data_IF_861168354210
#
_entry.id   IF_861168354210
#
_cell.length_a   1.000
_cell.length_b   1.000
_cell.length_c   1.000
_cell.angle_alpha   90.00
_cell.angle_beta   90.00
_cell.angle_gamma   90.00
#
_symmetry.space_group_name_H-M   'P 1'
#
loop_
_entity.id
_entity.type
_entity.pdbx_description
1 polymer ?
2 polymer ?
3 polymer ?
4 water ?
#
loop_
_entity_poly.entity_id
_entity_poly.type
_entity_poly.pdbx_seq_one_letter_code
_entity_poly.pdbx_strand_id
2 'polydeoxyribonucleotide' '(DT)(DA)(DA)(DC)(DC)(DG)(DT)(DG)(DC)(DA)(DC)(DT)(DC)(DA)(DA)(DT)(DG)(DC)(DA)(DA)(DT)(DC)' ?
3 'polydeoxyribonucleotide' '(DA)(DG)(DA)(DT)(DT)(DG)(DC)(DA)(DT)(DT)(DG)(DA)(DG)(DT)(DG)(DC)(DA)(DC)(DG)(DG)(DT)(DT)' ?
#
# COMPACT_ATOMS: atom_id res chain seq x y z
N UNK A 2 -26.89 38.24 39.62
CA UNK A 2 -27.07 36.75 39.66
C UNK A 2 -27.46 36.10 38.33
N UNK A 3 -26.51 35.95 37.41
CA UNK A 3 -26.78 35.34 36.10
C UNK A 3 -27.07 33.83 36.16
N UNK A 4 -27.99 33.39 35.31
CA UNK A 4 -28.37 32.00 35.23
C UNK A 4 -27.86 31.38 33.94
N UNK A 5 -27.67 30.07 33.95
CA UNK A 5 -27.22 29.37 32.77
C UNK A 5 -27.38 27.91 33.02
N UNK A 6 -27.58 27.16 31.95
CA UNK A 6 -27.74 25.72 32.09
C UNK A 6 -26.60 24.98 31.42
N UNK A 7 -26.08 23.99 32.14
CA UNK A 7 -24.97 23.21 31.63
C UNK A 7 -25.23 21.70 31.52
N UNK A 8 -24.23 20.96 31.07
CA UNK A 8 -24.34 19.51 30.92
C UNK A 8 -23.13 18.77 31.47
N UNK A 9 -23.35 17.78 32.33
CA UNK A 9 -22.25 17.06 32.94
C UNK A 9 -22.41 15.55 32.88
N UNK A 10 -21.28 14.85 32.82
CA UNK A 10 -21.30 13.40 32.80
C UNK A 10 -21.80 12.97 34.15
N UNK A 11 -22.72 12.02 34.17
CA UNK A 11 -23.26 11.56 35.43
C UNK A 11 -22.20 11.42 36.49
N UNK A 12 -21.07 10.82 36.12
CA UNK A 12 -19.97 10.65 37.06
C UNK A 12 -19.63 11.96 37.73
N UNK A 13 -19.34 12.96 36.89
CA UNK A 13 -18.98 14.29 37.37
C UNK A 13 -20.07 14.87 38.24
N UNK A 14 -21.28 14.83 37.70
CA UNK A 14 -22.44 15.36 38.39
C UNK A 14 -22.58 14.78 39.77
N UNK A 15 -22.65 13.46 39.85
CA UNK A 15 -22.78 12.80 41.15
C UNK A 15 -21.67 13.27 42.06
N UNK A 16 -20.43 13.22 41.58
CA UNK A 16 -19.30 13.67 42.36
C UNK A 16 -19.63 15.05 42.91
N UNK A 17 -20.13 15.90 42.03
CA UNK A 17 -20.50 17.25 42.42
C UNK A 17 -21.45 17.21 43.60
N UNK A 18 -22.67 16.73 43.36
CA UNK A 18 -23.66 16.66 44.44
C UNK A 18 -22.97 16.20 45.70
N UNK A 19 -22.14 15.18 45.57
CA UNK A 19 -21.40 14.68 46.70
C UNK A 19 -20.68 15.86 47.37
N UNK A 20 -19.65 16.36 46.70
CA UNK A 20 -18.88 17.47 47.23
C UNK A 20 -19.76 18.55 47.83
N UNK A 21 -20.71 19.03 47.06
CA UNK A 21 -21.59 20.08 47.54
C UNK A 21 -22.19 19.63 48.87
N UNK A 22 -22.83 18.46 48.87
CA UNK A 22 -23.47 17.93 50.08
C UNK A 22 -22.54 17.98 51.27
N UNK A 23 -21.32 17.47 51.10
CA UNK A 23 -20.34 17.45 52.18
C UNK A 23 -19.99 18.84 52.69
N UNK A 24 -19.68 19.75 51.78
CA UNK A 24 -19.33 21.09 52.18
C UNK A 24 -20.53 21.96 52.46
N UNK A 25 -21.70 21.34 52.49
CA UNK A 25 -22.93 22.07 52.76
C UNK A 25 -23.14 23.26 51.86
N UNK A 26 -22.94 23.05 50.57
CA UNK A 26 -23.06 24.11 49.59
C UNK A 26 -24.00 23.73 48.49
N UNK A 27 -24.61 24.72 47.87
CA UNK A 27 -25.48 24.44 46.76
C UNK A 27 -24.58 24.00 45.63
N UNK A 28 -25.14 23.41 44.59
CA UNK A 28 -24.34 23.00 43.48
C UNK A 28 -23.73 24.25 42.83
N UNK A 29 -24.56 25.26 42.65
CA UNK A 29 -24.08 26.48 42.07
C UNK A 29 -22.91 27.01 42.88
N UNK A 30 -23.04 27.04 44.19
CA UNK A 30 -21.97 27.53 45.04
C UNK A 30 -20.73 26.68 44.86
N UNK A 31 -20.92 25.38 45.03
CA UNK A 31 -19.84 24.44 44.88
C UNK A 31 -19.06 24.77 43.60
N UNK A 32 -19.78 24.95 42.52
CA UNK A 32 -19.17 25.29 41.25
C UNK A 32 -18.37 26.56 41.33
N UNK A 33 -19.02 27.62 41.79
CA UNK A 33 -18.41 28.93 41.95
C UNK A 33 -17.08 28.77 42.65
N UNK A 34 -17.10 28.01 43.72
CA UNK A 34 -15.90 27.74 44.47
C UNK A 34 -14.84 27.09 43.56
N UNK A 35 -15.12 25.87 43.12
CA UNK A 35 -14.19 25.15 42.25
C UNK A 35 -13.62 26.09 41.19
N UNK A 36 -14.50 26.81 40.51
CA UNK A 36 -14.05 27.75 39.49
C UNK A 36 -13.03 28.74 40.06
N UNK A 37 -13.43 29.51 41.08
CA UNK A 37 -12.51 30.48 41.67
C UNK A 37 -11.22 29.80 42.10
N UNK A 38 -11.36 28.66 42.78
CA UNK A 38 -10.20 27.91 43.22
C UNK A 38 -9.30 27.52 42.02
N UNK A 39 -9.87 26.87 41.01
CA UNK A 39 -9.08 26.47 39.84
C UNK A 39 -8.28 27.66 39.33
N UNK A 40 -8.92 28.82 39.36
CA UNK A 40 -8.28 30.07 38.95
C UNK A 40 -6.89 30.15 39.57
N UNK A 41 -6.68 29.50 40.72
CA UNK A 41 -5.38 29.54 41.41
C UNK A 41 -4.39 28.39 41.15
N UNK A 42 -4.74 27.44 40.27
CA UNK A 42 -3.83 26.33 40.03
C UNK A 42 -3.10 26.31 38.68
N UNK A 43 -3.70 25.62 37.70
CA UNK A 43 -3.14 25.51 36.35
C UNK A 43 -4.18 25.94 35.34
N UNK B 1 -25.83 8.46 31.76
CA UNK B 1 -25.96 9.33 30.56
C UNK B 1 -25.68 10.78 30.93
N UNK B 2 -25.49 11.62 29.92
CA UNK B 2 -25.22 13.04 30.15
C UNK B 2 -26.44 13.76 30.71
N UNK B 3 -26.30 14.23 31.93
CA UNK B 3 -27.40 14.95 32.55
C UNK B 3 -27.18 16.45 32.42
N UNK B 4 -28.30 17.15 32.34
CA UNK B 4 -28.31 18.60 32.22
C UNK B 4 -28.73 19.14 33.56
N UNK B 5 -28.33 20.39 33.85
CA UNK B 5 -28.71 21.10 35.09
C UNK B 5 -28.51 22.61 34.95
N UNK B 6 -29.39 23.36 35.60
CA UNK B 6 -29.39 24.81 35.56
C UNK B 6 -28.83 25.38 36.85
N UNK B 7 -27.94 26.37 36.73
CA UNK B 7 -27.32 26.97 37.91
C UNK B 7 -27.31 28.49 37.84
N UNK B 8 -26.88 29.11 38.92
CA UNK B 8 -26.80 30.57 39.00
C UNK B 8 -25.42 30.99 39.49
N UNK B 9 -24.85 32.00 38.84
CA UNK B 9 -23.55 32.50 39.23
C UNK B 9 -23.50 34.02 39.26
N UNK B 10 -22.64 34.56 40.12
CA UNK B 10 -22.53 36.00 40.20
C UNK B 10 -21.94 36.47 38.89
N UNK B 11 -22.44 37.59 38.38
CA UNK B 11 -21.95 38.13 37.13
C UNK B 11 -20.42 38.04 37.13
N UNK B 12 -19.82 38.40 38.25
CA UNK B 12 -18.39 38.33 38.42
C UNK B 12 -17.87 36.95 37.96
N UNK B 13 -18.27 35.92 38.69
CA UNK B 13 -17.87 34.53 38.40
C UNK B 13 -18.15 34.12 36.96
N UNK B 14 -19.38 34.35 36.52
CA UNK B 14 -19.77 34.00 35.16
C UNK B 14 -18.71 34.48 34.21
N UNK B 15 -18.50 35.78 34.21
CA UNK B 15 -17.52 36.37 33.33
C UNK B 15 -16.24 35.62 33.41
N UNK B 16 -15.68 35.55 34.61
CA UNK B 16 -14.43 34.82 34.79
C UNK B 16 -14.54 33.55 34.00
N UNK B 17 -15.55 32.78 34.37
CA UNK B 17 -15.83 31.50 33.76
C UNK B 17 -15.72 31.65 32.26
N UNK B 18 -16.59 32.49 31.71
CA UNK B 18 -16.62 32.78 30.30
C UNK B 18 -15.21 32.95 29.76
N UNK B 19 -14.42 33.77 30.48
CA UNK B 19 -13.05 34.06 30.11
C UNK B 19 -12.15 32.82 30.14
N UNK B 20 -12.06 32.16 31.29
CA UNK B 20 -11.24 30.95 31.41
C UNK B 20 -11.54 29.95 30.31
N UNK B 21 -12.82 29.69 30.10
CA UNK B 21 -13.23 28.74 29.08
C UNK B 21 -12.67 29.18 27.73
N UNK B 22 -12.95 30.44 27.38
CA UNK B 22 -12.51 31.04 26.11
C UNK B 22 -11.02 30.80 25.89
N UNK B 23 -10.23 31.09 26.92
CA UNK B 23 -8.79 30.93 26.84
C UNK B 23 -8.31 29.52 26.67
N UNK B 24 -8.96 28.61 27.37
CA UNK B 24 -8.56 27.21 27.29
C UNK B 24 -9.28 26.45 26.20
N UNK B 25 -9.98 27.18 25.33
CA UNK B 25 -10.71 26.57 24.25
C UNK B 25 -11.74 25.56 24.72
N UNK B 26 -12.35 25.84 25.86
CA UNK B 26 -13.33 24.94 26.46
C UNK B 26 -14.73 25.54 26.51
N UNK B 27 -15.72 24.68 26.59
CA UNK B 27 -17.08 25.14 26.69
C UNK B 27 -17.24 25.45 28.16
N UNK B 28 -18.28 26.19 28.48
CA UNK B 28 -18.53 26.53 29.86
C UNK B 28 -18.72 25.25 30.67
N UNK B 29 -19.42 24.26 30.10
CA UNK B 29 -19.64 23.00 30.81
C UNK B 29 -18.36 22.25 31.07
N UNK B 30 -17.52 22.20 30.04
CA UNK B 30 -16.25 21.52 30.15
C UNK B 30 -15.45 22.21 31.23
N UNK B 31 -15.31 23.52 31.07
CA UNK B 31 -14.55 24.33 32.01
C UNK B 31 -14.90 23.98 33.45
N UNK B 32 -16.20 23.94 33.72
CA UNK B 32 -16.70 23.62 35.04
C UNK B 32 -16.27 22.22 35.41
N UNK B 33 -16.57 21.28 34.52
CA UNK B 33 -16.21 19.89 34.73
C UNK B 33 -14.77 19.87 35.20
N UNK B 34 -13.91 20.48 34.39
CA UNK B 34 -12.50 20.55 34.68
C UNK B 34 -12.28 21.09 36.06
N UNK B 35 -12.71 22.31 36.30
CA UNK B 35 -12.51 22.91 37.59
C UNK B 35 -12.97 21.98 38.71
N UNK B 36 -14.10 21.32 38.49
CA UNK B 36 -14.62 20.40 39.49
C UNK B 36 -13.67 19.27 39.79
N UNK B 37 -13.34 18.50 38.75
CA UNK B 37 -12.43 17.38 38.91
C UNK B 37 -11.15 17.88 39.58
N UNK B 38 -10.53 18.87 38.97
CA UNK B 38 -9.31 19.45 39.48
C UNK B 38 -9.52 19.81 40.95
N UNK B 39 -10.55 20.60 41.22
CA UNK B 39 -10.82 21.03 42.58
C UNK B 39 -10.82 19.91 43.59
N UNK B 40 -11.26 18.70 43.26
CA UNK B 40 -11.19 17.78 44.38
C UNK B 40 -9.73 17.51 44.84
N UNK B 41 -9.06 18.65 45.04
CA UNK B 41 -7.68 18.98 45.49
C UNK B 41 -6.87 19.81 44.46
N UNK C 1 -17.22 21.29 0.09
CA UNK C 1 -16.76 22.70 -0.09
C UNK C 1 -15.27 22.88 0.22
N UNK C 2 -14.86 24.12 0.43
CA UNK C 2 -13.46 24.46 0.73
C UNK C 2 -13.38 25.64 1.70
N UNK C 3 -13.94 25.45 2.90
CA UNK C 3 -13.98 26.51 3.90
C UNK C 3 -12.68 26.82 4.62
N UNK C 4 -12.52 28.09 5.00
CA UNK C 4 -11.34 28.63 5.70
C UNK C 4 -11.65 28.96 7.12
N UNK C 5 -10.65 28.92 7.97
CA UNK C 5 -10.84 29.29 9.36
C UNK C 5 -9.47 29.43 10.00
N UNK C 6 -9.43 30.14 11.12
CA UNK C 6 -8.19 30.37 11.85
C UNK C 6 -8.20 29.80 13.26
N UNK C 7 -7.12 29.08 13.62
CA UNK C 7 -6.99 28.45 14.94
C UNK C 7 -5.80 28.96 15.79
N UNK C 8 -5.81 28.57 17.06
CA UNK C 8 -4.75 28.99 17.96
C UNK C 8 -4.12 27.76 18.61
N UNK C 9 -2.80 27.64 18.49
CA UNK C 9 -2.12 26.49 19.06
C UNK C 9 -0.88 26.78 19.88
N UNK C 10 -0.55 25.84 20.74
CA UNK C 10 0.62 25.94 21.59
C UNK C 10 1.87 25.73 20.75
N UNK C 11 2.79 26.69 20.84
CA UNK C 11 4.03 26.65 20.10
C UNK C 11 4.49 25.21 19.92
N UNK C 12 4.51 24.49 21.03
CA UNK C 12 4.90 23.10 21.01
C UNK C 12 4.12 22.35 19.93
N UNK C 13 2.79 22.26 20.10
CA UNK C 13 1.96 21.55 19.14
C UNK C 13 2.25 22.06 17.76
N UNK C 14 2.18 23.37 17.59
CA UNK C 14 2.42 23.96 16.30
C UNK C 14 3.70 23.42 15.71
N UNK C 15 4.80 23.61 16.43
CA UNK C 15 6.06 23.13 15.93
C UNK C 15 6.01 21.66 15.57
N UNK C 16 5.48 20.83 16.47
CA UNK C 16 5.39 19.42 16.14
C UNK C 16 4.62 19.25 14.83
N UNK C 17 3.51 19.98 14.71
CA UNK C 17 2.72 19.92 13.49
C UNK C 17 3.67 20.19 12.35
N UNK C 18 4.25 21.37 12.37
CA UNK C 18 5.22 21.76 11.36
C UNK C 18 6.09 20.56 11.02
N UNK C 19 6.60 19.91 12.05
CA UNK C 19 7.44 18.76 11.86
C UNK C 19 6.73 17.61 11.13
N UNK C 20 5.63 17.12 11.71
CA UNK C 20 4.87 16.04 11.10
C UNK C 20 4.53 16.31 9.64
N UNK C 21 4.04 17.50 9.35
CA UNK C 21 3.68 17.85 8.00
C UNK C 21 4.91 17.72 7.10
N UNK C 22 5.97 18.43 7.46
CA UNK C 22 7.22 18.44 6.71
C UNK C 22 7.69 17.04 6.38
N UNK C 23 7.61 16.16 7.38
CA UNK C 23 8.01 14.77 7.25
C UNK C 23 7.19 13.98 6.25
N UNK C 24 5.88 14.10 6.35
CA UNK C 24 4.97 13.39 5.47
C UNK C 24 4.70 14.13 4.17
N UNK C 25 5.43 15.20 3.93
CA UNK C 25 5.25 15.96 2.71
C UNK C 25 3.85 16.49 2.56
N UNK C 26 3.25 16.91 3.67
CA UNK C 26 1.91 17.44 3.63
C UNK C 26 1.89 18.87 4.11
N UNK C 27 0.82 19.59 3.79
CA UNK C 27 0.70 20.96 4.22
C UNK C 27 0.16 20.87 5.62
N UNK C 28 0.17 21.98 6.35
CA UNK C 28 -0.36 21.99 7.69
C UNK C 28 -1.82 21.55 7.62
N UNK C 29 -2.58 22.21 6.75
CA UNK C 29 -4.00 21.92 6.58
C UNK C 29 -4.23 20.44 6.38
N UNK C 30 -3.52 19.86 5.42
CA UNK C 30 -3.66 18.43 5.13
C UNK C 30 -3.35 17.61 6.36
N UNK C 31 -2.18 17.84 6.92
CA UNK C 31 -1.77 17.12 8.10
C UNK C 31 -2.92 17.19 9.12
N UNK C 32 -3.51 18.36 9.27
CA UNK C 32 -4.61 18.52 10.21
C UNK C 32 -5.74 17.59 9.82
N UNK C 33 -6.10 17.66 8.55
CA UNK C 33 -7.18 16.85 8.01
C UNK C 33 -6.99 15.39 8.27
N UNK C 34 -5.79 14.90 8.04
CA UNK C 34 -5.50 13.50 8.31
C UNK C 34 -5.77 13.23 9.78
N UNK C 35 -4.99 13.89 10.61
CA UNK C 35 -5.09 13.77 12.04
C UNK C 35 -6.55 13.61 12.36
N UNK C 36 -7.32 14.60 11.97
CA UNK C 36 -8.75 14.61 12.23
C UNK C 36 -9.46 13.33 11.80
N UNK C 37 -9.45 13.06 10.50
CA UNK C 37 -10.11 11.86 10.01
C UNK C 37 -9.58 10.68 10.78
N UNK C 38 -8.27 10.65 10.93
CA UNK C 38 -7.64 9.59 11.65
C UNK C 38 -8.23 9.53 13.05
N UNK C 39 -8.14 10.62 13.77
CA UNK C 39 -8.69 10.65 15.12
C UNK C 39 -10.09 10.11 15.14
N UNK C 40 -10.96 10.63 14.28
CA UNK C 40 -12.34 10.18 14.26
C UNK C 40 -12.41 8.67 14.14
N UNK C 41 -11.55 8.10 13.31
CA UNK C 41 -11.52 6.66 13.17
C UNK C 41 -10.66 6.19 14.33
N UNK C 42 -11.31 5.58 15.31
CA UNK C 42 -10.59 5.14 16.48
C UNK C 42 -10.96 6.03 17.64
N UNK C 43 -11.68 7.11 17.35
CA UNK C 43 -12.16 8.10 18.33
C UNK C 43 -11.18 8.68 19.36
N UNK D 1 4.83 30.94 23.92
CA UNK D 1 3.43 30.74 24.41
C UNK D 1 2.63 29.92 23.39
N UNK D 2 1.79 30.60 22.62
CA UNK D 2 0.97 29.98 21.59
C UNK D 2 0.66 30.97 20.47
N UNK D 3 0.72 30.49 19.24
CA UNK D 3 0.44 31.33 18.09
C UNK D 3 -0.81 30.96 17.32
N UNK D 4 -1.05 31.73 16.27
CA UNK D 4 -2.22 31.51 15.45
C UNK D 4 -1.88 31.14 14.03
N UNK D 5 -2.85 30.56 13.33
CA UNK D 5 -2.64 30.09 11.96
C UNK D 5 -3.96 29.92 11.20
N UNK D 6 -3.92 30.14 9.88
CA UNK D 6 -5.11 30.03 9.06
C UNK D 6 -5.04 28.82 8.15
N UNK D 7 -6.14 28.07 8.09
CA UNK D 7 -6.17 26.88 7.28
C UNK D 7 -7.42 26.77 6.46
N UNK D 8 -7.49 25.67 5.70
CA UNK D 8 -8.61 25.36 4.81
C UNK D 8 -9.01 23.89 4.92
N UNK D 9 -10.31 23.64 5.07
CA UNK D 9 -10.78 22.27 5.18
C UNK D 9 -12.01 22.01 4.30
N UNK D 10 -12.17 20.76 3.89
CA UNK D 10 -13.32 20.38 3.08
C UNK D 10 -14.55 20.53 3.95
N UNK D 11 -15.59 21.15 3.40
CA UNK D 11 -16.81 21.34 4.14
C UNK D 11 -17.14 20.08 4.95
N UNK D 12 -16.97 18.91 4.35
CA UNK D 12 -17.29 17.67 5.08
C UNK D 12 -16.47 17.59 6.34
N UNK D 13 -15.15 17.70 6.19
CA UNK D 13 -14.25 17.64 7.32
C UNK D 13 -14.57 18.74 8.30
N UNK D 14 -14.75 19.96 7.81
CA UNK D 14 -15.10 21.03 8.74
C UNK D 14 -16.33 20.59 9.52
N UNK D 15 -17.39 20.23 8.78
CA UNK D 15 -18.65 19.77 9.38
C UNK D 15 -18.39 18.83 10.53
N UNK D 16 -17.75 17.73 10.19
CA UNK D 16 -17.42 16.71 11.16
C UNK D 16 -16.66 17.29 12.33
N UNK D 17 -15.65 18.09 12.06
CA UNK D 17 -14.89 18.72 13.13
C UNK D 17 -15.87 19.47 14.03
N UNK D 18 -16.59 20.40 13.41
CA UNK D 18 -17.56 21.17 14.12
C UNK D 18 -18.36 20.19 14.98
N UNK D 19 -18.73 19.06 14.41
CA UNK D 19 -19.50 18.08 15.16
C UNK D 19 -18.72 17.55 16.35
N UNK D 20 -17.54 16.98 16.12
CA UNK D 20 -16.74 16.43 17.19
C UNK D 20 -16.44 17.42 18.31
N UNK D 21 -16.11 18.65 17.93
CA UNK D 21 -15.83 19.67 18.95
C UNK D 21 -17.08 19.82 19.81
N UNK D 22 -18.19 20.22 19.19
CA UNK D 22 -19.46 20.43 19.90
C UNK D 22 -19.75 19.29 20.88
N UNK D 23 -19.59 18.05 20.43
CA UNK D 23 -19.88 16.94 21.30
C UNK D 23 -18.88 16.69 22.41
N UNK D 24 -17.61 17.01 22.18
CA UNK D 24 -16.61 16.82 23.23
C UNK D 24 -16.45 18.08 24.10
N UNK D 25 -17.22 19.10 23.76
CA UNK D 25 -17.17 20.37 24.49
C UNK D 25 -15.87 21.11 24.30
N UNK D 26 -15.31 21.06 23.09
CA UNK D 26 -14.05 21.71 22.79
C UNK D 26 -14.22 22.73 21.70
N UNK D 27 -13.26 23.64 21.61
CA UNK D 27 -13.28 24.64 20.56
C UNK D 27 -12.70 23.93 19.37
N UNK D 28 -12.88 24.51 18.20
CA UNK D 28 -12.33 23.86 17.03
C UNK D 28 -10.81 23.72 17.19
N UNK D 29 -10.17 24.77 17.69
CA UNK D 29 -8.73 24.77 17.88
C UNK D 29 -8.33 23.64 18.81
N UNK D 30 -9.06 23.53 19.90
CA UNK D 30 -8.77 22.50 20.89
C UNK D 30 -8.84 21.14 20.22
N UNK D 31 -10.03 20.84 19.72
CA UNK D 31 -10.28 19.58 19.07
C UNK D 31 -9.10 19.23 18.21
N UNK D 32 -8.71 20.17 17.37
CA UNK D 32 -7.60 19.94 16.45
C UNK D 32 -6.33 19.60 17.19
N UNK D 33 -6.04 20.36 18.22
CA UNK D 33 -4.86 20.09 19.00
C UNK D 33 -4.92 18.66 19.51
N UNK D 34 -6.07 18.28 20.06
CA UNK D 34 -6.25 16.94 20.60
C UNK D 34 -5.98 15.91 19.53
N UNK D 35 -6.67 16.06 18.40
CA UNK D 35 -6.52 15.13 17.29
C UNK D 35 -5.04 15.06 16.94
N UNK D 36 -4.41 16.20 16.76
CA UNK D 36 -2.99 16.22 16.44
C UNK D 36 -2.21 15.41 17.45
N UNK D 37 -2.27 15.83 18.70
CA UNK D 37 -1.57 15.12 19.75
C UNK D 37 -1.84 13.62 19.66
N UNK D 38 -3.11 13.27 19.67
CA UNK D 38 -3.48 11.87 19.59
C UNK D 38 -2.91 11.21 18.35
N UNK D 39 -3.02 11.88 17.20
CA UNK D 39 -2.52 11.32 15.97
C UNK D 39 -1.05 10.97 16.08
N UNK D 40 -0.26 11.96 16.49
CA UNK D 40 1.18 11.76 16.63
C UNK D 40 1.47 10.66 17.63
N UNK D 41 0.97 10.83 18.85
CA UNK D 41 1.17 9.81 19.88
C UNK D 41 1.20 8.48 19.13
N UNK D 42 0.11 8.17 18.44
CA UNK D 42 0.03 6.94 17.68
C UNK D 42 0.79 7.00 16.37
N UNK D 43 2.08 7.32 16.42
CA UNK D 43 2.89 7.38 15.21
C UNK D 43 4.30 6.87 15.46
N UNK D 44 4.79 7.08 16.67
CA UNK D 44 6.12 6.62 17.05
C UNK D 44 5.96 5.24 17.72
N UNK E 1 11.72 23.66 -4.42
CA UNK E 1 10.27 23.89 -4.14
C UNK E 1 9.53 22.55 -4.11
N UNK E 2 8.29 22.55 -4.57
CA UNK E 2 7.45 21.35 -4.60
C UNK E 2 7.69 20.72 -5.98
N UNK E 3 8.18 19.48 -6.03
CA UNK E 3 8.45 18.77 -7.30
C UNK E 3 7.19 18.21 -7.95
N UNK E 4 7.08 18.33 -9.27
CA UNK E 4 5.91 17.79 -9.96
C UNK E 4 6.29 16.66 -10.88
N UNK E 5 5.31 15.79 -11.17
CA UNK E 5 5.56 14.65 -12.02
C UNK E 5 4.20 14.17 -12.48
N UNK E 6 4.16 13.50 -13.64
CA UNK E 6 2.89 12.98 -14.12
C UNK E 6 2.91 11.48 -14.22
N UNK E 7 1.79 10.88 -13.84
CA UNK E 7 1.70 9.44 -13.85
C UNK E 7 0.46 8.92 -14.53
N UNK E 8 0.35 7.59 -14.58
CA UNK E 8 -0.77 6.90 -15.22
C UNK E 8 -1.41 5.92 -14.27
N UNK E 9 -2.73 5.89 -14.27
CA UNK E 9 -3.46 5.00 -13.39
C UNK E 9 -4.66 4.31 -14.04
N UNK E 10 -4.89 3.07 -13.64
CA UNK E 10 -6.00 2.34 -14.15
C UNK E 10 -7.21 3.14 -13.68
N UNK E 11 -8.19 3.29 -14.55
CA UNK E 11 -9.38 4.01 -14.16
C UNK E 11 -9.78 3.57 -12.78
N UNK E 12 -9.80 2.26 -12.58
CA UNK E 12 -10.15 1.65 -11.30
C UNK E 12 -9.44 2.44 -10.19
N UNK E 13 -8.12 2.32 -10.18
CA UNK E 13 -7.26 3.00 -9.23
C UNK E 13 -7.65 4.45 -9.09
N UNK E 14 -7.52 5.16 -10.20
CA UNK E 14 -7.82 6.55 -10.28
C UNK E 14 -9.07 6.87 -9.50
N UNK E 15 -10.17 6.26 -9.91
CA UNK E 15 -11.46 6.45 -9.26
C UNK E 15 -11.34 6.29 -7.75
N UNK E 16 -10.82 5.14 -7.31
CA UNK E 16 -10.64 4.90 -5.88
C UNK E 16 -9.92 6.08 -5.28
N UNK E 17 -8.86 6.50 -5.94
CA UNK E 17 -8.09 7.64 -5.48
C UNK E 17 -9.09 8.74 -5.25
N UNK E 18 -9.68 9.23 -6.33
CA UNK E 18 -10.69 10.29 -6.28
C UNK E 18 -11.56 10.17 -5.06
N UNK E 19 -12.05 8.96 -4.84
CA UNK E 19 -12.91 8.68 -3.74
C UNK E 19 -12.19 8.88 -2.42
N UNK E 20 -11.15 8.09 -2.17
CA UNK E 20 -10.37 8.20 -0.94
C UNK E 20 -9.98 9.63 -0.56
N UNK E 21 -9.44 10.36 -1.51
CA UNK E 21 -9.06 11.74 -1.27
C UNK E 21 -10.30 12.52 -0.86
N UNK E 22 -11.34 12.46 -1.69
CA UNK E 22 -12.59 13.17 -1.44
C UNK E 22 -13.06 12.96 0.00
N UNK E 23 -13.07 11.71 0.43
CA UNK E 23 -13.50 11.32 1.76
C UNK E 23 -12.66 11.88 2.89
N UNK E 24 -11.35 11.84 2.72
CA UNK E 24 -10.47 12.35 3.76
C UNK E 24 -10.22 13.84 3.61
N UNK E 25 -10.86 14.46 2.62
CA UNK E 25 -10.69 15.88 2.39
C UNK E 25 -9.27 16.27 2.02
N UNK E 26 -8.64 15.48 1.17
CA UNK E 26 -7.28 15.77 0.74
C UNK E 26 -7.25 15.79 -0.76
N UNK E 27 -6.16 16.32 -1.30
CA UNK E 27 -5.98 16.37 -2.74
C UNK E 27 -5.44 15.01 -3.18
N UNK E 28 -5.49 14.74 -4.48
CA UNK E 28 -4.99 13.47 -4.96
C UNK E 28 -3.52 13.39 -4.59
N UNK E 29 -2.79 14.48 -4.81
CA UNK E 29 -1.36 14.53 -4.48
C UNK E 29 -1.13 14.18 -3.03
N UNK E 30 -1.92 14.78 -2.14
CA UNK E 30 -1.79 14.51 -0.71
C UNK E 30 -2.06 13.04 -0.47
N UNK E 31 -3.24 12.63 -0.88
CA UNK E 31 -3.67 11.25 -0.73
C UNK E 31 -2.51 10.34 -1.10
N UNK E 32 -1.92 10.62 -2.25
CA UNK E 32 -0.81 9.83 -2.73
C UNK E 32 0.32 9.88 -1.75
N UNK E 33 0.66 11.09 -1.32
CA UNK E 33 1.74 11.27 -0.35
C UNK E 33 1.52 10.43 0.90
N UNK E 34 0.30 10.46 1.43
CA UNK E 34 -0.03 9.70 2.62
C UNK E 34 0.18 8.24 2.35
N UNK E 35 -0.54 7.74 1.33
CA UNK E 35 -0.47 6.34 0.94
C UNK E 35 0.98 5.89 0.90
N UNK E 36 1.80 6.68 0.23
CA UNK E 36 3.22 6.39 0.11
C UNK E 36 3.93 6.28 1.47
N UNK E 37 3.82 7.34 2.27
CA UNK E 37 4.42 7.36 3.60
C UNK E 37 3.94 6.13 4.32
N UNK E 38 2.62 6.03 4.39
CA UNK E 38 1.98 4.90 5.01
C UNK E 38 2.61 3.62 4.49
N UNK E 39 2.64 3.46 3.16
CA UNK E 39 3.22 2.27 2.55
C UNK E 39 4.61 1.93 3.03
N UNK E 40 5.50 2.91 2.91
CA UNK E 40 6.88 2.72 3.32
C UNK E 40 6.98 2.41 4.79
N UNK E 41 6.47 3.32 5.60
CA UNK E 41 6.48 3.15 7.05
C UNK E 41 6.06 1.71 7.43
N UNK E 42 5.12 1.17 6.66
CA UNK E 42 4.64 -0.18 6.92
C UNK E 42 5.56 -1.23 6.35
N UNK E 43 6.68 -0.77 5.83
CA UNK E 43 7.69 -1.61 5.25
C UNK E 43 8.96 -0.86 5.66
N UNK E 44 8.83 -0.11 6.75
CA UNK E 44 9.89 0.74 7.27
C UNK E 44 11.09 0.01 7.87
N UNK E 45 11.30 0.17 9.18
CA UNK E 45 12.43 -0.47 9.88
C UNK E 45 12.14 -1.92 10.26
N UNK F 1 -10.63 1.68 -18.46
CA UNK F 1 -9.66 2.49 -19.28
C UNK F 1 -8.31 2.59 -18.56
N UNK F 2 -7.67 3.77 -18.63
CA UNK F 2 -6.36 4.04 -18.00
C UNK F 2 -5.98 5.49 -18.26
N UNK F 3 -6.27 6.38 -17.31
CA UNK F 3 -5.98 7.80 -17.52
C UNK F 3 -4.67 8.32 -16.92
N UNK F 4 -4.41 9.59 -17.20
CA UNK F 4 -3.20 10.24 -16.74
C UNK F 4 -3.55 11.46 -15.88
N UNK F 5 -2.63 11.79 -14.98
CA UNK F 5 -2.80 12.93 -14.09
C UNK F 5 -1.44 13.42 -13.58
N UNK F 6 -1.39 14.72 -13.33
CA UNK F 6 -0.20 15.44 -12.89
C UNK F 6 -0.24 15.78 -11.40
N UNK F 7 0.80 15.43 -10.67
CA UNK F 7 0.82 15.71 -9.25
C UNK F 7 2.08 16.44 -8.81
N UNK F 8 2.10 16.77 -7.53
CA UNK F 8 3.21 17.47 -6.90
C UNK F 8 3.62 16.72 -5.65
N UNK F 9 4.93 16.52 -5.46
CA UNK F 9 5.44 15.80 -4.30
C UNK F 9 6.67 16.47 -3.70
N UNK F 10 6.79 16.41 -2.37
CA UNK F 10 7.95 17.00 -1.71
C UNK F 10 9.22 16.19 -2.03
N UNK F 11 10.28 16.89 -2.41
CA UNK F 11 11.54 16.24 -2.75
C UNK F 11 11.78 14.98 -1.92
N UNK F 12 11.58 15.10 -0.62
CA UNK F 12 11.77 13.96 0.28
C UNK F 12 10.96 12.75 -0.15
N UNK F 13 9.65 12.90 -0.28
CA UNK F 13 8.83 11.78 -0.68
C UNK F 13 9.18 11.31 -2.08
N UNK F 14 9.33 12.26 -2.99
CA UNK F 14 9.67 11.92 -4.35
C UNK F 14 10.87 11.01 -4.41
N UNK F 15 11.98 11.48 -3.85
CA UNK F 15 13.20 10.68 -3.86
C UNK F 15 12.92 9.31 -3.29
N UNK F 16 12.27 9.29 -2.13
CA UNK F 16 11.90 8.05 -1.47
C UNK F 16 11.14 7.18 -2.48
N UNK F 17 10.19 7.78 -3.18
CA UNK F 17 9.41 7.07 -4.18
C UNK F 17 10.37 6.49 -5.18
N UNK F 18 11.18 7.37 -5.73
CA UNK F 18 12.20 6.98 -6.69
C UNK F 18 12.93 5.73 -6.20
N UNK F 19 13.41 5.77 -4.97
CA UNK F 19 14.11 4.64 -4.41
C UNK F 19 13.24 3.40 -4.46
N UNK F 20 12.14 3.46 -3.71
CA UNK F 20 11.21 2.35 -3.65
C UNK F 20 10.94 1.71 -5.01
N UNK F 21 10.57 2.55 -5.98
CA UNK F 21 10.26 2.10 -7.34
C UNK F 21 11.41 1.27 -7.84
N UNK F 22 12.58 1.88 -7.84
CA UNK F 22 13.80 1.23 -8.30
C UNK F 22 14.05 -0.10 -7.61
N UNK F 23 13.93 -0.14 -6.29
CA UNK F 23 14.17 -1.38 -5.56
C UNK F 23 13.20 -2.49 -5.93
N UNK F 24 11.91 -2.18 -5.98
CA UNK F 24 10.94 -3.22 -6.31
C UNK F 24 10.81 -3.40 -7.81
N UNK F 25 11.63 -2.67 -8.56
CA UNK F 25 11.60 -2.76 -10.01
C UNK F 25 10.31 -2.31 -10.66
N UNK F 26 9.67 -1.30 -10.08
CA UNK F 26 8.42 -0.81 -10.65
C UNK F 26 8.54 0.62 -11.08
N UNK F 27 7.57 1.05 -11.87
CA UNK F 27 7.52 2.42 -12.35
C UNK F 27 7.00 3.26 -11.20
N UNK F 28 7.19 4.57 -11.27
CA UNK F 28 6.68 5.39 -10.21
C UNK F 28 5.18 5.25 -10.20
N UNK F 29 4.55 5.27 -11.37
CA UNK F 29 3.10 5.14 -11.41
C UNK F 29 2.61 3.83 -10.80
N UNK F 30 3.33 2.76 -11.08
CA UNK F 30 2.97 1.45 -10.56
C UNK F 30 3.14 1.53 -9.06
N UNK F 31 4.35 1.94 -8.67
CA UNK F 31 4.71 2.08 -7.26
C UNK F 31 3.58 2.76 -6.47
N UNK F 32 3.12 3.88 -7.02
CA UNK F 32 2.05 4.64 -6.41
C UNK F 32 0.75 3.85 -6.40
N UNK F 33 0.43 3.18 -7.50
CA UNK F 33 -0.78 2.40 -7.57
C UNK F 33 -0.75 1.35 -6.47
N UNK F 34 0.39 0.69 -6.34
CA UNK F 34 0.54 -0.30 -5.30
C UNK F 34 0.25 0.33 -3.95
N UNK F 35 1.05 1.34 -3.62
CA UNK F 35 0.91 2.06 -2.36
C UNK F 35 -0.55 2.35 -2.10
N UNK F 36 -1.21 2.92 -3.09
CA UNK F 36 -2.61 3.26 -2.97
C UNK F 36 -3.46 2.05 -2.67
N UNK F 37 -3.38 1.06 -3.53
CA UNK F 37 -4.12 -0.17 -3.31
C UNK F 37 -3.84 -0.62 -1.87
N UNK F 38 -2.57 -0.81 -1.55
CA UNK F 38 -2.18 -1.24 -0.22
C UNK F 38 -2.87 -0.37 0.80
N UNK F 39 -2.65 0.94 0.72
CA UNK F 39 -3.24 1.88 1.68
C UNK F 39 -4.69 1.53 1.92
N UNK F 40 -5.42 1.44 0.82
CA UNK F 40 -6.83 1.09 0.82
C UNK F 40 -7.08 -0.03 1.82
N UNK F 41 -6.32 -1.12 1.66
CA UNK F 41 -6.45 -2.27 2.55
C UNK F 41 -5.54 -2.02 3.75
N UNK F 42 -5.84 -0.97 4.51
CA UNK F 42 -5.03 -0.64 5.66
C UNK F 42 -5.73 0.26 6.65
N UNK G 2 17.56 -13.35 -32.92
CA UNK G 2 17.65 -13.84 -31.52
C UNK G 2 18.35 -12.79 -30.68
N UNK G 3 17.57 -11.87 -30.16
CA UNK G 3 18.09 -10.75 -29.36
C UNK G 3 18.58 -11.10 -27.97
N UNK G 4 19.53 -10.31 -27.49
CA UNK G 4 20.06 -10.53 -26.16
C UNK G 4 19.77 -9.33 -25.29
N UNK G 5 19.86 -9.53 -23.98
CA UNK G 5 19.57 -8.46 -23.04
C UNK G 5 20.05 -8.91 -21.68
N UNK G 6 20.30 -7.96 -20.78
CA UNK G 6 20.76 -8.30 -19.44
C UNK G 6 19.80 -7.85 -18.34
N UNK G 7 19.63 -8.70 -17.34
CA UNK G 7 18.72 -8.39 -16.25
C UNK G 7 19.33 -8.53 -14.85
N UNK G 8 18.51 -8.24 -13.86
CA UNK G 8 18.89 -8.31 -12.46
C UNK G 8 17.88 -9.10 -11.66
N UNK G 9 18.35 -10.00 -10.82
CA UNK G 9 17.42 -10.80 -10.04
C UNK G 9 17.86 -11.03 -8.62
N UNK G 10 16.87 -11.22 -7.74
CA UNK G 10 17.14 -11.47 -6.35
C UNK G 10 17.91 -12.76 -6.29
N UNK G 11 18.90 -12.84 -5.42
CA UNK G 11 19.67 -14.08 -5.30
C UNK G 11 18.67 -15.21 -5.19
N UNK G 12 17.66 -15.02 -4.34
CA UNK G 12 16.62 -16.01 -4.15
C UNK G 12 16.12 -16.47 -5.53
N UNK G 13 15.52 -15.54 -6.26
CA UNK G 13 15.00 -15.79 -7.60
C UNK G 13 16.04 -16.50 -8.45
N UNK G 14 17.17 -15.83 -8.62
CA UNK G 14 18.26 -16.37 -9.39
C UNK G 14 18.42 -17.81 -9.02
N UNK G 15 18.76 -17.99 -7.76
CA UNK G 15 18.95 -19.29 -7.15
C UNK G 15 17.91 -20.26 -7.69
N UNK G 16 16.64 -20.04 -7.36
CA UNK G 16 15.61 -20.94 -7.83
C UNK G 16 15.63 -21.13 -9.33
N UNK G 17 15.94 -20.07 -10.08
CA UNK G 17 16.02 -20.19 -11.52
C UNK G 17 16.98 -21.32 -11.81
N UNK G 18 18.24 -21.14 -11.42
CA UNK G 18 19.26 -22.17 -11.64
C UNK G 18 18.69 -23.53 -11.35
N UNK G 19 18.06 -23.61 -10.19
CA UNK G 19 17.44 -24.83 -9.74
C UNK G 19 16.53 -25.38 -10.81
N UNK G 20 15.44 -24.67 -11.07
CA UNK G 20 14.47 -25.09 -12.05
C UNK G 20 15.09 -25.49 -13.39
N UNK G 21 15.95 -24.62 -13.90
CA UNK G 21 16.61 -24.85 -15.17
C UNK G 21 17.32 -26.18 -15.14
N UNK G 22 18.19 -26.34 -14.16
CA UNK G 22 18.98 -27.56 -13.99
C UNK G 22 18.07 -28.77 -14.02
N UNK G 23 17.01 -28.69 -13.24
CA UNK G 23 16.05 -29.75 -13.11
C UNK G 23 15.37 -30.09 -14.44
N UNK G 24 14.97 -29.06 -15.15
CA UNK G 24 14.28 -29.25 -16.42
C UNK G 24 15.21 -29.44 -17.59
N UNK G 25 16.51 -29.40 -17.31
CA UNK G 25 17.51 -29.58 -18.36
C UNK G 25 17.45 -28.48 -19.39
N UNK G 26 17.17 -27.27 -18.92
CA UNK G 26 17.10 -26.14 -19.83
C UNK G 26 18.10 -25.11 -19.41
N UNK G 27 18.42 -24.21 -20.34
CA UNK G 27 19.33 -23.12 -20.06
C UNK G 27 18.51 -22.07 -19.29
N UNK G 28 19.17 -21.14 -18.62
CA UNK G 28 18.42 -20.15 -17.90
C UNK G 28 17.59 -19.36 -18.89
N UNK G 29 18.18 -19.03 -20.03
CA UNK G 29 17.46 -18.27 -21.02
C UNK G 29 16.20 -19.00 -21.44
N UNK G 30 16.33 -20.29 -21.72
CA UNK G 30 15.19 -21.13 -22.13
C UNK G 30 14.15 -21.14 -21.03
N UNK G 31 14.62 -21.50 -19.84
CA UNK G 31 13.84 -21.57 -18.64
C UNK G 31 12.92 -20.39 -18.56
N UNK G 32 13.53 -19.22 -18.66
CA UNK G 32 12.79 -18.00 -18.61
C UNK G 32 11.76 -17.94 -19.70
N UNK G 33 12.20 -18.17 -20.93
CA UNK G 33 11.31 -18.14 -22.08
C UNK G 33 10.06 -18.92 -21.73
N UNK G 34 10.30 -20.13 -21.23
CA UNK G 34 9.22 -21.01 -20.83
C UNK G 34 8.31 -20.24 -19.89
N UNK G 35 8.86 -19.83 -18.75
CA UNK G 35 8.11 -19.11 -17.75
C UNK G 35 7.26 -18.02 -18.38
N UNK G 36 7.91 -17.13 -19.13
CA UNK G 36 7.20 -16.03 -19.77
C UNK G 36 6.04 -16.50 -20.59
N UNK G 37 6.33 -17.39 -21.53
CA UNK G 37 5.30 -17.92 -22.39
C UNK G 37 4.17 -18.45 -21.52
N UNK G 38 4.50 -19.29 -20.55
CA UNK G 38 3.43 -19.79 -19.71
C UNK G 38 2.71 -18.67 -19.00
N UNK G 39 3.47 -17.78 -18.39
CA UNK G 39 2.86 -16.67 -17.66
C UNK G 39 1.76 -16.10 -18.52
N UNK G 40 2.17 -15.72 -19.71
CA UNK G 40 1.28 -15.12 -20.68
C UNK G 40 0.06 -15.95 -20.99
N UNK G 41 0.29 -17.14 -21.52
CA UNK G 41 -0.82 -18.00 -21.86
C UNK G 41 -1.90 -17.87 -20.79
N UNK G 42 -1.50 -17.84 -19.53
CA UNK G 42 -2.45 -17.73 -18.44
C UNK G 42 -3.38 -16.52 -18.42
N UNK G 43 -2.93 -15.42 -19.01
CA UNK G 43 -3.70 -14.19 -19.06
C UNK G 43 -4.65 -14.09 -20.26
N UNK G 44 -5.32 -15.19 -20.57
CA UNK G 44 -6.23 -15.19 -21.70
C UNK G 44 -7.62 -15.69 -21.34
N UNK G 45 -8.39 -16.04 -22.37
CA UNK G 45 -9.76 -16.53 -22.24
C UNK G 45 -9.83 -17.71 -21.28
N UNK H 1 21.12 -10.79 -1.78
CA UNK H 1 21.90 -9.86 -2.64
C UNK H 1 21.48 -9.94 -4.11
N UNK H 2 21.32 -8.78 -4.73
CA UNK H 2 20.94 -8.71 -6.13
C UNK H 2 22.11 -9.02 -7.05
N UNK H 3 21.87 -9.93 -8.00
CA UNK H 3 22.90 -10.32 -8.96
C UNK H 3 22.42 -10.10 -10.40
N UNK H 4 23.38 -10.07 -11.31
CA UNK H 4 23.16 -9.84 -12.73
C UNK H 4 23.46 -11.01 -13.65
N UNK H 5 22.84 -11.03 -14.82
CA UNK H 5 23.11 -12.07 -15.81
C UNK H 5 22.55 -11.64 -17.14
N UNK H 6 23.17 -12.15 -18.21
CA UNK H 6 22.76 -11.84 -19.58
C UNK H 6 22.13 -13.04 -20.28
N UNK H 7 20.99 -12.81 -20.92
CA UNK H 7 20.28 -13.89 -21.58
C UNK H 7 19.92 -13.58 -23.03
N UNK H 8 19.33 -14.57 -23.69
CA UNK H 8 18.92 -14.38 -25.07
C UNK H 8 17.47 -14.80 -25.23
N UNK H 9 16.72 -13.99 -25.94
CA UNK H 9 15.32 -14.29 -26.16
C UNK H 9 14.93 -14.14 -27.61
N UNK H 10 13.92 -14.87 -28.00
CA UNK H 10 13.46 -14.78 -29.36
C UNK H 10 12.73 -13.45 -29.47
N UNK H 11 12.96 -12.74 -30.58
CA UNK H 11 12.33 -11.45 -30.83
C UNK H 11 10.89 -11.48 -30.32
N UNK H 12 10.14 -12.46 -30.80
CA UNK H 12 8.75 -12.62 -30.41
C UNK H 12 8.61 -12.53 -28.90
N UNK H 13 9.26 -13.44 -28.19
CA UNK H 13 9.17 -13.47 -26.74
C UNK H 13 9.64 -12.16 -26.15
N UNK H 14 10.77 -11.69 -26.62
CA UNK H 14 11.30 -10.43 -26.13
C UNK H 14 10.23 -9.38 -26.27
N UNK H 15 9.71 -9.24 -27.48
CA UNK H 15 8.67 -8.27 -27.73
C UNK H 15 7.56 -8.44 -26.72
N UNK H 16 6.92 -9.59 -26.72
CA UNK H 16 5.85 -9.84 -25.76
C UNK H 16 6.28 -9.38 -24.36
N UNK H 17 7.47 -9.77 -23.95
CA UNK H 17 7.97 -9.38 -22.67
C UNK H 17 7.82 -7.88 -22.56
N UNK H 18 8.54 -7.16 -23.40
CA UNK H 18 8.48 -5.71 -23.41
C UNK H 18 7.05 -5.25 -23.22
N UNK H 19 6.15 -5.89 -23.94
CA UNK H 19 4.74 -5.53 -23.91
C UNK H 19 4.15 -5.71 -22.52
N UNK H 20 4.19 -6.93 -22.00
CA UNK H 20 3.65 -7.21 -20.67
C UNK H 20 4.24 -6.34 -19.57
N UNK H 21 5.53 -6.07 -19.66
CA UNK H 21 6.20 -5.22 -18.69
C UNK H 21 5.50 -3.88 -18.75
N UNK H 22 5.49 -3.29 -19.94
CA UNK H 22 4.84 -1.99 -20.21
C UNK H 22 3.50 -1.88 -19.53
N UNK H 23 2.59 -2.78 -19.91
CA UNK H 23 1.23 -2.80 -19.40
C UNK H 23 1.16 -2.92 -17.88
N UNK H 24 2.00 -3.77 -17.31
CA UNK H 24 2.01 -3.99 -15.87
C UNK H 24 2.89 -3.03 -15.06
N UNK H 25 3.48 -2.06 -15.75
CA UNK H 25 4.33 -1.09 -15.08
C UNK H 25 5.57 -1.66 -14.40
N UNK H 26 6.11 -2.73 -14.97
CA UNK H 26 7.29 -3.40 -14.40
C UNK H 26 8.49 -3.36 -15.30
N UNK H 27 9.65 -3.59 -14.69
CA UNK H 27 10.91 -3.63 -15.42
C UNK H 27 10.91 -4.98 -16.08
N UNK H 28 11.75 -5.17 -17.09
CA UNK H 28 11.78 -6.46 -17.75
C UNK H 28 12.22 -7.45 -16.69
N UNK H 29 13.20 -7.04 -15.90
CA UNK H 29 13.74 -7.87 -14.84
C UNK H 29 12.66 -8.24 -13.86
N UNK H 30 11.86 -7.25 -13.49
CA UNK H 30 10.78 -7.51 -12.56
C UNK H 30 9.79 -8.47 -13.22
N UNK H 31 9.37 -8.14 -14.43
CA UNK H 31 8.41 -8.95 -15.15
C UNK H 31 8.82 -10.41 -15.12
N UNK H 32 10.07 -10.66 -15.48
CA UNK H 32 10.63 -12.00 -15.51
C UNK H 32 10.53 -12.68 -14.15
N UNK H 33 10.96 -11.99 -13.09
CA UNK H 33 10.90 -12.57 -11.75
C UNK H 33 9.48 -13.02 -11.44
N UNK H 34 8.52 -12.13 -11.73
CA UNK H 34 7.11 -12.41 -11.51
C UNK H 34 6.79 -13.71 -12.18
N UNK H 35 7.05 -13.73 -13.48
CA UNK H 35 6.83 -14.89 -14.31
C UNK H 35 7.43 -16.10 -13.62
N UNK H 36 8.73 -16.04 -13.38
CA UNK H 36 9.45 -17.11 -12.73
C UNK H 36 8.77 -17.53 -11.47
N UNK H 37 8.64 -16.59 -10.55
CA UNK H 37 7.96 -16.90 -9.32
C UNK H 37 6.61 -17.55 -9.60
N UNK H 38 5.76 -16.85 -10.34
CA UNK H 38 4.47 -17.43 -10.62
C UNK H 38 4.63 -18.81 -11.21
N UNK H 39 5.52 -18.97 -12.17
CA UNK H 39 5.73 -20.28 -12.77
C UNK H 39 5.94 -21.34 -11.71
N UNK H 40 6.87 -21.06 -10.80
CA UNK H 40 7.20 -21.96 -9.72
C UNK H 40 5.95 -22.33 -8.91
N UNK H 41 5.27 -21.34 -8.33
CA UNK H 41 4.06 -21.60 -7.55
C UNK H 41 3.24 -22.61 -8.33
N UNK H 42 3.43 -22.59 -9.64
CA UNK H 42 2.75 -23.50 -10.53
C UNK H 42 2.42 -24.86 -9.96
N UNK H 43 3.45 -25.63 -9.61
CA UNK H 43 3.22 -26.97 -9.06
C UNK H 43 2.93 -26.99 -7.56
N UNK H 44 2.23 -28.04 -7.13
CA UNK H 44 1.86 -28.22 -5.73
C UNK H 44 0.98 -27.07 -5.25
N UNK I 1 26.64 -33.14 -18.16
CA UNK I 1 27.01 -33.34 -19.59
C UNK I 1 25.78 -33.02 -20.43
N UNK I 2 25.99 -32.46 -21.61
CA UNK I 2 24.86 -32.13 -22.43
C UNK I 2 24.74 -33.13 -23.57
N UNK I 3 24.89 -34.41 -23.25
CA UNK I 3 24.81 -35.52 -24.20
C UNK I 3 24.06 -35.26 -25.51
N UNK I 4 24.57 -35.85 -26.59
CA UNK I 4 23.97 -35.66 -27.89
C UNK I 4 23.42 -36.97 -28.40
N UNK I 5 22.42 -36.90 -29.28
CA UNK I 5 21.82 -38.11 -29.83
C UNK I 5 20.98 -37.76 -31.06
N UNK I 6 20.82 -38.70 -32.00
CA UNK I 6 20.03 -38.42 -33.21
C UNK I 6 18.76 -39.25 -33.31
N UNK I 7 17.68 -38.59 -33.71
CA UNK I 7 16.38 -39.23 -33.82
C UNK I 7 15.71 -39.13 -35.19
N UNK I 8 14.55 -39.79 -35.31
CA UNK I 8 13.78 -39.81 -36.54
C UNK I 8 12.34 -39.50 -36.21
N UNK I 9 11.72 -38.60 -36.96
CA UNK I 9 10.32 -38.27 -36.70
C UNK I 9 9.45 -38.08 -37.92
N UNK I 10 8.14 -38.18 -37.68
CA UNK I 10 7.14 -37.99 -38.71
C UNK I 10 7.24 -36.56 -39.19
N UNK I 11 7.30 -36.37 -40.51
CA UNK I 11 7.35 -35.02 -41.06
C UNK I 11 6.33 -34.23 -40.27
N UNK I 12 5.15 -34.81 -40.18
CA UNK I 12 4.05 -34.19 -39.47
C UNK I 12 4.53 -33.70 -38.09
N UNK I 13 4.99 -34.65 -37.27
CA UNK I 13 5.47 -34.32 -35.93
C UNK I 13 6.59 -33.28 -35.94
N UNK I 14 7.61 -33.53 -36.77
CA UNK I 14 8.75 -32.63 -36.86
C UNK I 14 8.27 -31.22 -37.08
N UNK I 15 7.42 -31.06 -38.09
CA UNK I 15 6.90 -29.74 -38.42
C UNK I 15 6.29 -29.14 -37.17
N UNK I 16 5.34 -29.85 -36.57
CA UNK I 16 4.69 -29.36 -35.37
C UNK I 16 5.75 -28.91 -34.36
N UNK I 17 6.76 -29.75 -34.17
CA UNK I 17 7.83 -29.42 -33.26
C UNK I 17 8.39 -28.08 -33.69
N UNK I 18 8.85 -28.02 -34.93
CA UNK I 18 9.42 -26.77 -35.43
C UNK I 18 8.50 -25.64 -35.07
N UNK I 19 7.22 -25.89 -35.24
CA UNK I 19 6.22 -24.88 -34.92
C UNK I 19 6.31 -24.48 -33.44
N UNK I 20 5.94 -25.38 -32.54
CA UNK I 20 5.97 -25.09 -31.11
C UNK I 20 7.25 -24.47 -30.62
N UNK I 21 8.37 -24.99 -31.10
CA UNK I 21 9.65 -24.47 -30.70
C UNK I 21 9.71 -23.01 -31.11
N UNK I 22 9.41 -22.73 -32.37
CA UNK I 22 9.46 -21.36 -32.82
C UNK I 22 8.52 -20.46 -32.03
N UNK I 23 7.33 -20.95 -31.71
CA UNK I 23 6.35 -20.16 -30.93
C UNK I 23 6.82 -19.81 -29.52
N UNK I 24 7.38 -20.79 -28.84
CA UNK I 24 7.84 -20.57 -27.49
C UNK I 24 9.26 -20.03 -27.41
N UNK I 25 9.89 -19.78 -28.56
CA UNK I 25 11.24 -19.24 -28.55
C UNK I 25 12.30 -20.19 -28.00
N UNK I 26 12.14 -21.48 -28.30
CA UNK I 26 13.07 -22.50 -27.83
C UNK I 26 13.68 -23.32 -28.95
N UNK I 27 14.83 -23.90 -28.67
CA UNK I 27 15.51 -24.76 -29.63
C UNK I 27 14.69 -26.03 -29.71
N UNK I 28 14.85 -26.76 -30.79
CA UNK I 28 14.12 -27.99 -30.90
C UNK I 28 14.51 -28.82 -29.69
N UNK I 29 15.82 -28.90 -29.42
CA UNK I 29 16.35 -29.66 -28.29
C UNK I 29 15.63 -29.25 -27.03
N UNK I 30 15.64 -27.97 -26.72
CA UNK I 30 14.96 -27.56 -25.51
C UNK I 30 13.48 -27.87 -25.59
N UNK I 31 12.85 -27.52 -26.70
CA UNK I 31 11.44 -27.78 -26.85
C UNK I 31 11.23 -29.22 -26.41
N UNK I 32 12.03 -30.10 -26.96
CA UNK I 32 11.92 -31.51 -26.62
C UNK I 32 12.11 -31.72 -25.11
N UNK I 33 13.20 -31.20 -24.55
CA UNK I 33 13.45 -31.35 -23.12
C UNK I 33 12.19 -30.96 -22.35
N UNK I 34 11.61 -29.83 -22.73
CA UNK I 34 10.39 -29.36 -22.09
C UNK I 34 9.34 -30.47 -22.13
N UNK I 35 8.88 -30.81 -23.33
CA UNK I 35 7.88 -31.84 -23.50
C UNK I 35 8.15 -33.06 -22.63
N UNK I 36 9.36 -33.61 -22.73
CA UNK I 36 9.75 -34.77 -21.94
C UNK I 36 9.49 -34.57 -20.45
N UNK I 37 10.17 -33.57 -19.87
CA UNK I 37 10.02 -33.27 -18.45
C UNK I 37 8.53 -33.20 -18.21
N UNK I 38 7.88 -32.39 -19.02
CA UNK I 38 6.44 -32.24 -18.93
C UNK I 38 5.72 -33.58 -18.90
N UNK I 39 5.88 -34.36 -19.96
CA UNK I 39 5.21 -35.66 -20.01
C UNK I 39 5.43 -36.44 -18.73
N UNK I 40 6.67 -36.48 -18.29
CA UNK I 40 7.03 -37.20 -17.08
C UNK I 40 6.25 -36.76 -15.84
N UNK I 41 6.27 -35.46 -15.55
CA UNK I 41 5.58 -34.95 -14.36
C UNK I 41 4.16 -35.50 -14.14
N UNK I 42 3.45 -35.77 -15.23
CA UNK I 42 2.11 -36.31 -15.09
C UNK I 42 2.14 -37.83 -15.05
N UNK I 43 3.34 -38.38 -14.86
CA UNK I 43 3.55 -39.83 -14.81
C UNK I 43 3.26 -40.51 -16.15
N UNK J 1 12.51 -38.65 -45.72
CA UNK J 1 11.31 -39.48 -46.05
C UNK J 1 10.68 -39.94 -44.74
N UNK J 2 11.01 -39.21 -43.69
CA UNK J 2 10.57 -39.43 -42.32
C UNK J 2 11.75 -38.91 -41.51
N UNK J 3 12.06 -37.66 -41.85
CA UNK J 3 13.14 -36.83 -41.31
C UNK J 3 13.94 -37.21 -40.08
N UNK J 4 15.23 -36.92 -40.18
CA UNK J 4 16.14 -37.16 -39.08
C UNK J 4 16.62 -35.83 -38.52
N UNK J 5 17.05 -35.83 -37.27
CA UNK J 5 17.53 -34.62 -36.63
C UNK J 5 18.34 -35.01 -35.43
N UNK J 6 19.35 -34.21 -35.14
CA UNK J 6 20.24 -34.46 -34.02
C UNK J 6 20.09 -33.38 -32.93
N UNK J 7 19.98 -33.84 -31.68
CA UNK J 7 19.78 -32.94 -30.55
C UNK J 7 20.70 -33.18 -29.37
N UNK J 8 20.51 -32.38 -28.33
CA UNK J 8 21.30 -32.53 -27.12
C UNK J 8 20.43 -32.37 -25.89
N UNK J 9 20.66 -33.25 -24.92
CA UNK J 9 19.88 -33.23 -23.70
C UNK J 9 20.75 -33.34 -22.47
N UNK J 10 20.18 -32.92 -21.35
CA UNK J 10 20.88 -33.00 -20.08
C UNK J 10 20.92 -34.49 -19.73
N UNK J 11 22.06 -34.96 -19.21
CA UNK J 11 22.19 -36.37 -18.86
C UNK J 11 20.96 -36.86 -18.12
N UNK J 12 20.50 -36.06 -17.17
CA UNK J 12 19.31 -36.44 -16.40
C UNK J 12 18.12 -36.71 -17.30
N UNK J 13 17.77 -35.75 -18.14
CA UNK J 13 16.63 -35.88 -19.04
C UNK J 13 16.78 -37.10 -19.94
N UNK J 14 17.93 -37.19 -20.59
CA UNK J 14 18.22 -38.32 -21.45
C UNK J 14 17.91 -39.59 -20.67
N UNK J 15 18.63 -39.73 -19.56
CA UNK J 15 18.52 -40.84 -18.63
C UNK J 15 17.03 -41.22 -18.50
N UNK J 16 16.25 -40.30 -17.93
CA UNK J 16 14.85 -40.53 -17.74
C UNK J 16 14.20 -40.93 -19.04
N UNK J 17 14.62 -40.33 -20.15
CA UNK J 17 14.02 -40.72 -21.44
C UNK J 17 14.23 -42.20 -21.66
N UNK J 18 15.48 -42.63 -21.69
CA UNK J 18 15.74 -44.04 -21.89
C UNK J 18 14.86 -44.85 -20.94
N UNK J 19 14.75 -44.39 -19.70
CA UNK J 19 13.91 -45.06 -18.72
C UNK J 19 12.52 -45.26 -19.29
N UNK J 20 11.79 -44.16 -19.41
CA UNK J 20 10.43 -44.22 -19.90
C UNK J 20 10.30 -44.98 -21.22
N UNK J 21 11.30 -44.87 -22.10
CA UNK J 21 11.26 -45.57 -23.39
C UNK J 21 11.26 -47.07 -23.11
N UNK J 22 12.27 -47.53 -22.37
CA UNK J 22 12.40 -48.95 -22.00
C UNK J 22 11.10 -49.49 -21.43
N UNK J 23 10.61 -48.84 -20.39
CA UNK J 23 9.39 -49.25 -19.73
C UNK J 23 8.18 -49.30 -20.68
N UNK J 24 8.07 -48.33 -21.58
CA UNK J 24 6.93 -48.28 -22.50
C UNK J 24 7.16 -49.12 -23.76
N UNK J 25 8.36 -49.68 -23.88
CA UNK J 25 8.69 -50.49 -25.05
C UNK J 25 8.77 -49.70 -26.35
N UNK J 26 9.11 -48.43 -26.22
CA UNK J 26 9.21 -47.55 -27.37
C UNK J 26 10.63 -47.12 -27.61
N UNK J 27 10.95 -46.81 -28.86
CA UNK J 27 12.28 -46.34 -29.18
C UNK J 27 12.38 -44.92 -28.65
N UNK J 28 13.59 -44.43 -28.50
CA UNK J 28 13.77 -43.09 -28.01
C UNK J 28 12.97 -42.16 -28.93
N UNK J 29 13.16 -42.33 -30.23
CA UNK J 29 12.48 -41.52 -31.23
C UNK J 29 10.98 -41.51 -31.00
N UNK J 30 10.43 -42.70 -30.76
CA UNK J 30 9.00 -42.87 -30.53
C UNK J 30 8.57 -42.15 -29.29
N UNK J 31 9.24 -42.48 -28.20
CA UNK J 31 8.94 -41.87 -26.90
C UNK J 31 8.76 -40.38 -27.09
N UNK J 32 9.77 -39.76 -27.70
CA UNK J 32 9.76 -38.33 -27.97
C UNK J 32 8.54 -37.91 -28.77
N UNK J 33 8.28 -38.60 -29.87
CA UNK J 33 7.12 -38.23 -30.66
C UNK J 33 5.89 -38.25 -29.76
N UNK J 34 5.77 -39.28 -28.93
CA UNK J 34 4.63 -39.38 -28.03
C UNK J 34 4.54 -38.15 -27.17
N UNK J 35 5.58 -37.92 -26.39
CA UNK J 35 5.61 -36.76 -25.52
C UNK J 35 5.20 -35.51 -26.26
N UNK J 36 5.83 -35.24 -27.41
CA UNK J 36 5.50 -34.06 -28.17
C UNK J 36 4.04 -34.03 -28.50
N UNK J 37 3.55 -35.07 -29.18
CA UNK J 37 2.14 -35.16 -29.52
C UNK J 37 1.34 -34.81 -28.28
N UNK J 38 1.60 -35.57 -27.23
CA UNK J 38 0.93 -35.37 -25.96
C UNK J 38 1.01 -33.93 -25.49
N UNK J 39 2.23 -33.40 -25.39
CA UNK J 39 2.42 -32.04 -24.94
C UNK J 39 1.50 -31.10 -25.69
N UNK J 40 1.53 -31.21 -27.01
CA UNK J 40 0.71 -30.37 -27.87
C UNK J 40 -0.76 -30.49 -27.57
N UNK J 41 -1.33 -31.66 -27.87
CA UNK J 41 -2.74 -31.91 -27.65
C UNK J 41 -3.18 -31.22 -26.37
N UNK J 42 -2.39 -31.36 -25.32
CA UNK J 42 -2.72 -30.72 -24.07
C UNK J 42 -2.92 -29.24 -24.35
N UNK J 43 -1.80 -28.54 -24.49
CA UNK J 43 -1.77 -27.10 -24.77
C UNK J 43 -3.01 -26.52 -25.47
N UNK J 44 -3.49 -27.23 -26.51
CA UNK J 44 -4.64 -26.79 -27.30
C UNK J 44 -5.92 -26.54 -26.50
#
# INVERSE_FOLDING_TARGET
MKKRLTITLSESVLENLEKMAREMGLSKSAMISVALENYKKGQEK
MKKRLTITLSESVLENLEKMAREMGLSKSAMISVALENYKKGQEK
MKKRLTITLSESVLENLEKMAREMGLSKSAMISVALENYKKGQEK
MKKRLTITLSESVLENLEKMAREMGLSKSAMISVALENYKKGQEK
MKKRLTITLSESVLENLEKMAREMGLSKSAMISVALENYKKGQEK
MKKRLTITLSESVLENLEKMAREMGLSKSAMISVALENYKKGQEK
MKKRLTITLSESVLENLEKMAREMGLSKSAMISVALENYKKGQEK
MKKRLTITLSESVLENLEKMAREMGLSKSAMISVALENYKKGQEK
MKKRLTITLSESVLENLEKMAREMGLSKSAMISVALENYKKGQEK
MKKRLTITLSESVLENLEKMAREMGLSKSAMISVALENYKKGQEK
#
